data_IF_922722496203
#
_entry.id   IF_922722496203
#
_cell.length_a   1.000
_cell.length_b   1.000
_cell.length_c   1.000
_cell.angle_alpha   90.00
_cell.angle_beta   90.00
_cell.angle_gamma   90.00
#
_symmetry.space_group_name_H-M   'P 1'
#
loop_
_entity.id
_entity.type
_entity.pdbx_description
1 polymer ?
#
# COMPACT_ATOMS: atom_id res chain seq x y z
N UNK A 1 -14.50 -28.96 15.81
CA UNK A 1 -13.73 -28.03 17.67
C UNK A 1 -14.23 -27.96 18.59
N UNK A 2 -13.66 -28.64 20.25
CA UNK A 2 -14.21 -28.01 21.18
C UNK A 2 -14.32 -26.51 21.10
N UNK A 3 -15.28 -25.91 22.24
CA UNK A 3 -15.17 -24.59 22.89
C UNK A 3 -14.15 -24.36 23.17
N UNK A 4 -13.33 -25.06 23.84
CA UNK A 4 -12.37 -24.74 24.74
C UNK A 4 -10.80 -24.66 24.01
N UNK A 5 -10.80 -25.67 22.57
CA UNK A 5 -9.63 -25.97 22.04
C UNK A 5 -9.82 -24.45 21.29
N UNK A 6 -10.71 -24.37 20.81
CA UNK A 6 -11.03 -23.04 19.90
C UNK A 6 -10.46 -21.31 20.78
N UNK A 7 -10.64 -21.33 22.19
CA UNK A 7 -10.42 -20.26 22.62
C UNK A 7 -8.85 -20.26 23.26
N UNK A 8 -8.32 -21.29 23.53
CA UNK A 8 -6.77 -21.56 23.72
C UNK A 8 -5.89 -21.19 22.87
N UNK A 9 -6.51 -21.77 21.42
CA UNK A 9 -5.81 -21.36 20.05
C UNK A 9 -5.92 -20.01 19.66
N UNK A 10 -6.83 -19.08 19.91
CA UNK A 10 -7.43 -17.53 19.84
C UNK A 10 -6.27 -17.27 20.70
N UNK A 11 -6.47 -17.24 22.23
CA UNK A 11 -5.20 -17.28 23.22
C UNK A 11 -3.85 -17.30 22.94
N UNK A 12 -3.23 -18.54 22.38
CA UNK A 12 -1.67 -18.53 21.75
C UNK A 12 -1.60 -17.56 20.73
N UNK A 13 -2.05 -17.38 19.95
CA UNK A 13 -2.26 -16.34 18.56
C UNK A 13 -1.80 -15.20 19.25
N UNK A 14 -3.16 -14.81 19.89
CA UNK A 14 -2.72 -13.17 20.73
C UNK A 14 -1.72 -13.30 21.47
N UNK A 15 -1.34 -14.28 22.49
CA UNK A 15 0.37 -14.18 22.65
C UNK A 15 1.41 -14.13 21.98
N UNK A 16 1.15 -14.68 20.86
CA UNK A 16 2.26 -14.81 19.86
C UNK A 16 2.09 -13.59 18.56
N UNK A 17 0.95 -12.66 18.33
CA UNK A 17 1.09 -11.45 17.91
C UNK A 17 1.54 -10.59 18.83
N UNK A 18 1.36 -10.67 20.30
CA UNK A 18 1.86 -9.07 21.31
C UNK A 18 3.37 -9.41 21.88
N UNK A 19 3.58 -10.57 21.46
CA UNK A 19 5.09 -10.79 21.64
C UNK A 19 5.83 -11.17 20.33
N UNK A 20 5.26 -10.62 19.21
CA UNK A 20 5.97 -10.06 17.93
C UNK A 20 5.78 -8.81 17.70
N UNK A 21 4.99 -8.15 18.28
CA UNK A 21 5.00 -7.03 18.05
C UNK A 21 5.65 -6.04 19.24
N UNK A 22 6.15 -7.00 20.17
CA UNK A 22 6.57 -6.58 21.51
C UNK A 22 8.38 -6.54 20.80
N UNK A 23 8.78 -7.50 20.06
CA UNK A 23 9.90 -7.56 19.43
C UNK A 23 10.17 -6.95 18.50
N UNK A 24 9.25 -5.98 17.62
CA UNK A 24 9.29 -4.98 16.51
C UNK A 24 9.85 -3.68 17.17
N UNK A 25 8.91 -3.57 18.07
CA UNK A 25 8.81 -2.44 18.71
C UNK A 25 10.24 -1.96 19.30
N UNK A 26 10.32 -2.89 20.50
CA UNK A 26 11.64 -2.92 21.19
C UNK A 26 13.14 -3.44 20.60
N UNK A 27 13.01 -4.32 19.70
CA UNK A 27 14.65 -4.85 18.99
C UNK A 27 14.83 -4.08 17.75
N UNK A 28 13.79 -4.32 16.52
CA UNK A 28 14.20 -3.13 15.25
C UNK A 28 13.53 -1.88 15.12
N UNK A 29 13.53 -1.31 16.21
CA UNK A 29 12.67 0.11 16.01
C UNK A 29 13.75 0.80 16.18
N UNK A 30 14.65 0.99 16.63
CA UNK A 30 16.30 1.36 16.88
C UNK A 30 16.94 1.06 15.71
N UNK A 31 16.73 -0.14 14.58
CA UNK A 31 17.60 -0.41 13.91
C UNK A 31 17.08 0.14 12.66
N UNK A 32 15.90 -0.26 12.36
CA UNK A 32 15.03 0.85 11.68
C UNK A 32 15.18 2.26 11.16
N UNK A 33 14.92 2.97 12.78
CA UNK A 33 15.36 4.00 12.38
C UNK A 33 16.92 4.78 12.34
N UNK A 34 17.79 3.34 12.08
CA UNK A 34 18.96 3.62 11.98
C UNK A 34 19.14 3.94 10.55
N UNK A 35 18.60 2.76 10.09
CA UNK A 35 18.40 2.59 8.48
C UNK A 35 17.65 3.88 7.71
N UNK A 36 17.01 3.93 8.10
CA UNK A 36 16.12 5.49 7.73
C UNK A 36 16.89 6.36 7.55
N UNK A 37 17.71 7.09 8.69
CA UNK A 37 18.37 8.00 8.91
C UNK A 37 19.98 7.73 7.67
N UNK A 38 20.05 6.75 7.58
CA UNK A 38 21.28 6.41 6.39
C UNK A 38 20.78 6.14 5.35
N UNK A 39 19.33 6.07 4.84
CA UNK A 39 18.56 6.18 3.78
C UNK A 39 18.65 7.33 2.79
N UNK A 40 19.03 6.86 1.49
CA UNK A 40 18.97 8.26 0.86
C UNK A 40 17.69 8.44 0.40
N UNK A 41 17.51 10.08 0.98
CA UNK A 41 16.03 10.36 0.84
C UNK A 41 15.41 11.21 -0.26
N UNK A 42 16.61 10.94 -1.18
CA UNK A 42 16.76 11.25 -2.34
C UNK A 42 15.83 10.44 -3.68
N UNK A 43 15.73 8.74 -2.71
CA UNK A 43 14.94 7.59 -3.94
C UNK A 43 13.34 8.38 -3.66
N UNK A 44 12.71 8.79 -2.54
CA UNK A 44 11.32 8.99 -2.08
C UNK A 44 10.45 9.56 -3.05
N UNK A 45 11.23 11.26 -3.40
CA UNK A 45 10.35 11.19 -4.72
C UNK A 45 10.82 10.76 -5.79
N UNK A 46 11.63 10.43 -5.91
CA UNK A 46 11.96 9.13 -7.60
C UNK A 46 10.71 7.58 -7.48
N UNK A 47 10.90 7.36 -6.51
CA UNK A 47 10.15 6.14 -5.89
C UNK A 47 8.35 7.15 -6.32
N UNK A 48 8.06 7.98 -5.90
CA UNK A 48 6.58 8.51 -5.98
C UNK A 48 6.27 8.67 -7.23
N UNK A 49 6.80 9.63 -7.90
CA UNK A 49 7.40 10.31 -9.02
C UNK A 49 7.03 8.39 -10.28
N UNK A 50 7.81 7.91 -9.91
CA UNK A 50 7.45 6.73 -10.74
C UNK A 50 6.39 5.81 -10.81
N UNK A 51 6.13 5.81 -9.51
CA UNK A 51 4.74 5.74 -9.23
C UNK A 51 3.61 6.41 -9.84
N UNK A 52 2.91 7.72 -9.49
CA UNK A 52 2.82 8.91 -10.59
C UNK A 52 2.58 8.41 -11.85
N UNK A 53 3.84 7.91 -12.44
CA UNK A 53 3.83 8.05 -13.85
C UNK A 53 3.17 6.72 -14.09
N UNK A 54 3.33 5.63 -13.52
CA UNK A 54 2.61 4.61 -13.56
C UNK A 54 0.57 4.78 -13.71
N UNK A 55 0.55 5.64 -12.74
CA UNK A 55 -0.53 5.56 -12.03
C UNK A 55 -1.43 7.11 -13.91
N UNK A 56 -0.54 8.08 -13.72
CA UNK A 56 -0.51 8.64 -15.60
C UNK A 56 -1.14 8.13 -16.85
N UNK A 57 0.04 7.50 -16.82
CA UNK A 57 0.15 6.30 -17.86
C UNK A 57 -1.05 5.46 -17.99
N UNK A 58 -1.56 4.88 -17.12
CA UNK A 58 -2.56 3.92 -16.77
C UNK A 58 -4.29 4.75 -17.10
N UNK A 59 -4.44 5.87 -16.74
CA UNK A 59 -5.36 6.78 -16.99
C UNK A 59 -5.18 7.03 -18.48
N UNK A 60 -4.28 7.36 -19.11
CA UNK A 60 -3.97 7.67 -20.36
C UNK A 60 -4.40 6.54 -21.51
N UNK A 61 -4.00 5.32 -20.90
CA UNK A 61 -4.47 4.28 -21.77
C UNK A 61 -6.05 3.97 -21.30
N UNK A 62 -6.44 4.46 -20.50
CA UNK A 62 -8.06 4.24 -20.10
C UNK A 62 -8.81 5.25 -21.22
N UNK A 63 -7.92 6.47 -20.89
CA UNK A 63 -9.20 7.47 -21.78
C UNK A 63 -8.74 7.71 -23.20
N UNK A 64 -7.65 6.70 -24.02
CA UNK A 64 -6.98 6.41 -25.21
C UNK A 64 -8.36 5.33 -25.60
N UNK A 65 -8.33 4.19 -24.56
CA UNK A 65 -9.24 3.10 -25.05
C UNK A 65 -11.30 3.62 -24.61
N UNK A 66 -11.41 4.89 -24.25
CA UNK A 66 -12.89 4.92 -24.18
C UNK A 66 -13.28 6.29 -25.47
N UNK A 67 -12.06 6.63 -26.26
CA UNK A 67 -12.05 7.16 -27.47
C UNK A 67 -11.98 6.29 -28.34
N UNK A 68 -11.27 5.15 -28.47
CA UNK A 68 -11.77 3.98 -29.36
C UNK A 68 -13.27 3.39 -29.07
N UNK A 69 -13.82 3.55 -28.16
CA UNK A 69 -14.89 3.12 -27.89
C UNK A 69 -16.35 3.89 -28.71
N UNK A 70 -15.77 5.08 -29.05
CA UNK A 70 -16.70 6.10 -29.34
C UNK A 70 -17.98 6.31 -28.16
N UNK A 71 -16.97 6.32 -26.94
CA UNK A 71 -17.71 7.41 -25.63
C UNK A 71 -16.94 8.18 -25.13
N UNK A 72 -15.83 9.47 -25.66
CA UNK A 72 -15.42 10.24 -25.63
C UNK A 72 -15.74 10.64 -24.37
N UNK A 73 -15.04 10.99 -23.13
CA UNK A 73 -15.64 11.61 -21.61
C UNK A 73 -14.58 13.05 -21.88
N UNK A 74 -14.35 14.48 -20.78
CA UNK A 74 -13.67 14.98 -20.74
C UNK A 74 -12.64 14.28 -19.42
N UNK A 75 -11.19 14.98 -19.99
CA UNK A 75 -10.30 14.35 -19.22
C UNK A 75 -10.26 14.28 -17.92
N UNK A 76 -10.80 15.43 -17.44
CA UNK A 76 -11.05 15.71 -16.42
C UNK A 76 -12.53 14.88 -15.14
N UNK A 77 -13.05 14.26 -16.04
CA UNK A 77 -14.10 13.72 -15.63
C UNK A 77 -13.71 11.97 -15.60
N UNK A 78 -12.69 11.32 -16.48
CA UNK A 78 -12.07 10.34 -16.99
C UNK A 78 -11.38 10.83 -15.96
N UNK A 79 -10.40 11.32 -15.42
CA UNK A 79 -9.18 11.65 -14.13
C UNK A 79 -10.44 11.28 -12.80
N UNK A 80 -11.27 11.93 -12.34
CA UNK A 80 -11.96 11.51 -11.33
C UNK A 80 -12.94 10.04 -11.16
N UNK A 81 -13.84 9.68 -12.16
CA UNK A 81 -13.91 7.85 -12.37
C UNK A 81 -12.91 7.21 -12.16
N UNK A 82 -11.62 7.74 -12.93
CA UNK A 82 -10.42 6.52 -12.23
C UNK A 82 -10.14 6.58 -10.40
N UNK A 83 -9.99 8.13 -10.36
CA UNK A 83 -9.34 8.42 -8.57
C UNK A 83 -10.15 8.21 -7.94
N UNK A 84 -11.37 7.86 -8.19
CA UNK A 84 -12.82 7.51 -7.18
C UNK A 84 -13.03 6.30 -6.80
N UNK A 85 -12.87 5.04 -8.28
CA UNK A 85 -12.78 3.68 -7.90
C UNK A 85 -13.00 3.45 -6.92
#
# INVERSE_FOLDING_TARGET
MSADMRRKLIWSLMLVLLLYVGFVLFGDLQRLMAELNQWPWVWLPVVIGLTLVNYVSRLLRWHWYLRLLDTPIALADSARIFGVG
#
